data_IF_196232898278
#
_entry.id   IF_196232898278
#
_cell.length_a   1.000
_cell.length_b   1.000
_cell.length_c   1.000
_cell.angle_alpha   90.00
_cell.angle_beta   90.00
_cell.angle_gamma   90.00
#
_symmetry.space_group_name_H-M   'P 1'
#
loop_
_entity.id
_entity.type
_entity.pdbx_description
1 polymer ?
#
# COMPACT_ATOMS: atom_id res chain seq x y z
N UNK A 1 -20.37 21.40 -15.08
CA UNK A 1 -19.40 21.55 -16.54
C UNK A 1 -18.04 21.76 -16.76
N UNK A 2 -18.14 23.33 -15.55
CA UNK A 2 -16.77 23.81 -15.87
C UNK A 2 -15.50 22.92 -14.93
N UNK A 3 -15.82 22.26 -14.25
CA UNK A 3 -14.89 21.69 -13.20
C UNK A 3 -14.52 20.11 -14.32
N UNK A 4 -15.24 19.66 -15.26
CA UNK A 4 -14.85 18.70 -15.71
C UNK A 4 -13.67 18.98 -16.83
N UNK A 5 -14.31 20.21 -17.58
CA UNK A 5 -13.05 20.68 -18.29
C UNK A 5 -11.87 21.22 -18.37
N UNK A 6 -11.55 21.54 -16.97
CA UNK A 6 -10.13 21.70 -16.03
C UNK A 6 -9.86 20.44 -15.76
N UNK A 7 -10.37 19.57 -15.49
CA UNK A 7 -9.96 17.99 -15.05
C UNK A 7 -9.61 17.50 -16.61
N UNK A 8 -9.80 17.52 -17.78
CA UNK A 8 -9.71 17.15 -18.97
C UNK A 8 -8.61 17.88 -19.47
N UNK A 9 -8.53 19.46 -18.82
CA UNK A 9 -6.88 20.01 -19.76
C UNK A 9 -5.73 19.59 -18.70
N UNK A 10 -5.96 19.32 -17.62
CA UNK A 10 -4.61 18.64 -16.41
C UNK A 10 -4.49 16.80 -16.95
N UNK A 11 -4.43 16.32 -18.11
CA UNK A 11 -3.57 15.11 -18.22
C UNK A 11 -2.91 14.66 -17.15
N UNK A 12 -2.99 14.25 -15.94
CA UNK A 12 -2.50 13.72 -15.02
C UNK A 12 -0.75 12.80 -15.20
N UNK A 13 -1.10 12.85 -16.41
CA UNK A 13 -0.16 11.66 -16.56
C UNK A 13 0.65 11.86 -17.78
N UNK A 14 2.06 12.03 -18.02
CA UNK A 14 2.43 12.50 -19.21
C UNK A 14 3.85 11.17 -19.45
N UNK A 15 3.13 9.91 -19.01
CA UNK A 15 3.95 8.87 -19.46
C UNK A 15 4.79 8.30 -17.98
N UNK A 16 5.29 7.15 -18.18
CA UNK A 16 5.44 6.88 -17.03
C UNK A 16 7.56 6.06 -17.61
N UNK A 17 8.14 6.25 -16.64
CA UNK A 17 9.66 6.10 -16.77
C UNK A 17 10.24 4.83 -16.35
N UNK A 18 11.13 4.19 -16.45
CA UNK A 18 11.14 2.82 -15.98
C UNK A 18 12.51 2.73 -15.35
N UNK A 19 12.69 2.51 -13.87
CA UNK A 19 14.10 2.11 -13.32
C UNK A 19 14.06 0.77 -12.90
N UNK A 20 15.22 -0.03 -13.42
CA UNK A 20 15.68 -1.44 -13.37
C UNK A 20 16.01 -1.24 -11.61
N UNK A 21 15.76 -2.09 -10.98
CA UNK A 21 15.71 -3.26 -9.84
C UNK A 21 17.37 -3.76 -9.84
N UNK A 22 17.96 -3.72 -8.50
CA UNK A 22 19.23 -4.53 -8.82
C UNK A 22 18.89 -5.82 -9.13
N UNK A 23 19.67 -6.32 -10.27
CA UNK A 23 19.28 -7.75 -11.05
C UNK A 23 19.31 -7.58 -12.34
N UNK A 24 18.55 -8.82 -12.85
CA UNK A 24 19.05 -8.93 -14.32
C UNK A 24 18.27 -7.91 -14.76
N UNK A 25 18.45 -7.22 -16.21
CA UNK A 25 17.54 -5.67 -16.55
C UNK A 25 16.82 -6.45 -17.75
N UNK A 26 16.93 -7.52 -18.05
CA UNK A 26 16.39 -8.62 -19.48
C UNK A 26 14.91 -8.32 -18.81
N UNK A 27 14.13 -8.74 -17.51
CA UNK A 27 13.02 -9.17 -17.23
C UNK A 27 12.04 -7.88 -16.77
N UNK A 28 11.16 -8.05 -17.20
CA UNK A 28 10.49 -6.84 -17.13
C UNK A 28 9.86 -6.87 -15.30
N UNK A 29 9.93 -8.03 -15.01
CA UNK A 29 9.74 -7.45 -13.55
C UNK A 29 10.61 -7.03 -12.71
N UNK A 30 11.56 -6.34 -13.20
CA UNK A 30 13.15 -6.18 -12.63
C UNK A 30 12.90 -4.48 -12.88
N UNK A 31 11.85 -3.86 -13.14
CA UNK A 31 11.62 -2.51 -13.53
C UNK A 31 10.80 -1.90 -12.83
N UNK A 32 11.04 -0.97 -11.85
CA UNK A 32 9.82 -0.34 -11.62
C UNK A 32 9.21 0.55 -11.94
N UNK A 33 7.94 1.30 -12.70
CA UNK A 33 7.48 2.24 -13.32
C UNK A 33 7.23 3.17 -12.88
N UNK A 34 7.68 4.50 -12.82
CA UNK A 34 7.35 5.84 -11.87
C UNK A 34 6.70 6.57 -12.98
N UNK A 35 5.62 7.36 -12.75
CA UNK A 35 4.41 8.27 -13.30
C UNK A 35 5.06 9.34 -13.06
N UNK A 36 5.60 10.60 -14.04
CA UNK A 36 5.71 11.22 -14.49
C UNK A 36 4.47 12.13 -14.53
N UNK A 37 4.64 13.20 -13.58
CA UNK A 37 3.13 14.34 -13.53
C UNK A 37 3.63 15.76 -13.20
N UNK A 38 2.46 16.42 -14.34
CA UNK A 38 3.02 17.30 -14.24
C UNK A 38 3.03 18.50 -13.09
N UNK A 39 3.88 19.50 -13.02
CA UNK A 39 4.02 20.22 -11.80
C UNK A 39 2.00 21.09 -11.42
N UNK A 40 1.80 21.73 -12.43
CA UNK A 40 0.22 22.00 -11.81
C UNK A 40 -0.78 20.81 -11.23
N UNK A 41 -0.77 19.62 -11.93
CA UNK A 41 -1.12 18.66 -11.76
C UNK A 41 -1.10 17.69 -9.97
N UNK A 42 0.50 18.11 -9.72
CA UNK A 42 0.82 17.72 -8.26
C UNK A 42 0.32 19.03 -7.53
N UNK A 43 0.24 20.53 -8.13
CA UNK A 43 -0.68 21.33 -6.91
C UNK A 43 -1.91 20.71 -6.50
N UNK A 44 -2.72 20.51 -7.88
CA UNK A 44 -4.03 20.25 -7.41
C UNK A 44 -4.07 18.88 -6.88
N UNK A 45 -3.35 18.03 -6.93
CA UNK A 45 -3.28 16.80 -6.43
C UNK A 45 -3.17 16.79 -4.58
N UNK A 46 -2.18 17.79 -4.46
CA UNK A 46 -1.46 17.94 -3.12
C UNK A 46 -2.72 18.57 -2.14
N UNK A 47 -3.69 19.33 -3.12
CA UNK A 47 -4.87 20.00 -2.18
C UNK A 47 -5.58 19.18 -2.04
N UNK A 48 -6.07 18.08 -3.00
CA UNK A 48 -6.95 16.65 -3.04
C UNK A 48 -6.92 15.76 -1.81
N UNK A 49 -5.21 15.53 -1.79
CA UNK A 49 -4.50 15.14 -0.66
C UNK A 49 -4.89 15.30 0.84
N UNK A 50 -4.51 16.61 1.34
CA UNK A 50 -4.96 17.20 1.86
C UNK A 50 -6.40 16.76 2.84
N UNK A 51 -7.07 16.62 2.04
CA UNK A 51 -8.40 16.46 2.41
C UNK A 51 -8.91 14.92 2.62
N UNK A 52 -8.28 13.87 1.79
CA UNK A 52 -8.42 12.60 1.67
C UNK A 52 -7.64 12.43 3.16
N UNK A 53 -6.04 12.61 3.80
CA UNK A 53 -5.02 12.75 4.49
C UNK A 53 -5.88 12.74 6.09
N UNK A 54 -7.31 13.57 5.89
CA UNK A 54 -7.93 13.78 7.43
C UNK A 54 -9.06 12.15 7.46
N UNK A 55 -9.58 11.58 6.67
CA UNK A 55 -9.80 10.57 6.81
C UNK A 55 -9.08 9.19 6.97
N UNK A 56 -8.08 9.08 6.54
CA UNK A 56 -7.01 8.43 6.48
C UNK A 56 -6.27 8.05 8.04
N UNK A 57 -6.14 9.46 8.19
CA UNK A 57 -5.98 9.37 9.79
C UNK A 57 -6.86 8.88 10.90
N UNK A 58 -7.93 9.19 11.21
CA UNK A 58 -9.12 8.38 11.53
C UNK A 58 -9.19 6.94 11.33
N UNK A 59 -8.92 6.75 10.19
CA UNK A 59 -9.33 5.03 9.40
C UNK A 59 -8.19 3.76 9.78
N UNK A 60 -6.56 4.47 9.66
CA UNK A 60 -5.67 4.11 9.44
C UNK A 60 -5.23 3.93 11.63
N UNK A 61 -5.03 2.79 11.71
CA UNK A 61 -4.30 1.97 13.01
C UNK A 61 -2.79 2.49 13.39
N UNK A 62 -2.64 2.45 14.83
CA UNK A 62 -1.37 2.99 15.18
C UNK A 62 0.20 2.07 14.18
N UNK A 63 -0.45 0.77 14.32
CA UNK A 63 0.21 -0.13 13.95
C UNK A 63 0.89 0.36 12.18
N UNK A 64 0.13 0.90 11.51
CA UNK A 64 -0.01 1.28 10.04
C UNK A 64 1.17 2.75 9.98
N UNK A 65 2.52 2.69 10.18
CA UNK A 65 3.67 3.73 10.27
C UNK A 65 4.03 3.86 8.60
N UNK A 66 3.41 3.53 7.71
CA UNK A 66 4.21 3.82 6.09
C UNK A 66 3.30 5.28 5.57
N UNK A 67 3.76 5.64 5.18
CA UNK A 67 3.77 7.17 4.43
C UNK A 67 3.30 8.12 5.36
N UNK A 68 3.44 7.79 6.96
CA UNK A 68 2.74 8.71 7.86
C UNK A 68 3.90 9.48 8.50
N UNK A 69 3.44 11.07 8.75
CA UNK A 69 4.53 12.16 8.86
C UNK A 69 5.14 11.87 10.23
N UNK A 70 6.57 11.82 10.74
CA UNK A 70 7.54 11.53 11.60
C UNK A 70 7.08 10.09 12.11
N UNK A 71 6.65 9.32 11.23
CA UNK A 71 6.89 7.29 12.03
C UNK A 71 7.74 6.91 11.01
N UNK A 72 8.65 7.42 9.88
CA UNK A 72 9.24 6.82 9.27
C UNK A 72 10.61 5.86 9.60
N UNK A 73 10.76 5.61 10.42
CA UNK A 73 11.86 4.61 11.67
C UNK A 73 11.54 4.17 12.90
N UNK A 74 9.80 4.49 13.03
CA UNK A 74 9.29 3.86 14.60
C UNK A 74 9.09 2.26 14.34
N UNK A 75 8.37 1.82 13.15
CA UNK A 75 8.31 0.21 12.91
C UNK A 75 9.52 -0.33 13.17
N UNK A 76 10.85 0.18 12.50
CA UNK A 76 11.92 -0.73 12.65
C UNK A 76 12.25 -0.58 14.51
N UNK A 77 12.06 0.46 15.01
CA UNK A 77 12.90 0.43 16.10
C UNK A 77 12.12 -0.04 17.25
N UNK A 78 10.58 -0.35 16.93
CA UNK A 78 9.66 -1.52 17.62
C UNK A 78 10.13 -2.68 17.17
N UNK A 79 10.43 -3.15 16.36
CA UNK A 79 10.46 -4.68 16.12
C UNK A 79 11.83 -4.89 17.06
N UNK A 80 12.92 -4.14 16.92
CA UNK A 80 14.69 -4.36 17.51
C UNK A 80 13.93 -4.23 19.05
N UNK A 81 12.80 -3.18 19.48
CA UNK A 81 12.54 -3.21 21.09
C UNK A 81 12.23 -4.29 21.47
N UNK A 82 10.90 -5.20 20.78
CA UNK A 82 10.41 -6.14 20.96
C UNK A 82 11.29 -7.23 21.28
N UNK A 83 12.56 -7.28 20.13
CA UNK A 83 13.81 -8.28 20.17
C UNK A 83 14.34 -8.54 21.24
N UNK A 84 14.58 -7.22 21.80
CA UNK A 84 15.64 -7.28 23.08
C UNK A 84 14.81 -7.38 23.90
N UNK A 85 13.45 -7.16 24.19
CA UNK A 85 12.84 -7.71 25.43
C UNK A 85 12.41 -8.91 25.50
N UNK A 86 12.18 -9.20 24.09
CA UNK A 86 12.14 -11.07 23.95
C UNK A 86 13.14 -11.65 24.92
N UNK A 87 14.70 -11.12 24.16
CA UNK A 87 15.61 -11.72 25.05
C UNK A 87 16.00 -11.54 26.50
N UNK A 88 15.70 -10.24 27.38
CA UNK A 88 15.31 -9.82 27.97
C UNK A 88 14.20 -10.83 29.28
N UNK A 89 13.47 -10.75 28.73
CA UNK A 89 12.72 -11.63 29.57
C UNK A 89 12.92 -13.44 29.06
N UNK A 90 13.93 -13.71 28.40
CA UNK A 90 13.79 -15.16 27.71
C UNK A 90 12.69 -15.86 26.99
N UNK A 91 11.59 -14.87 26.56
CA UNK A 91 10.63 -15.44 25.81
C UNK A 91 11.13 -15.73 23.91
N UNK A 92 10.40 -16.76 23.76
CA UNK A 92 10.47 -16.73 22.55
C UNK A 92 9.82 -16.32 21.77
N UNK A 93 9.96 -15.22 20.43
CA UNK A 93 9.41 -14.24 19.32
C UNK A 93 9.30 -15.37 18.34
N UNK A 94 8.56 -15.20 17.41
CA UNK A 94 8.22 -15.57 15.94
C UNK A 94 7.98 -14.44 15.27
N UNK A 95 8.88 -14.08 14.30
CA UNK A 95 8.41 -12.91 13.42
C UNK A 95 8.17 -13.82 11.97
N UNK A 96 7.52 -13.20 11.29
CA UNK A 96 7.43 -13.36 9.71
C UNK A 96 7.06 -11.87 8.73
N UNK A 97 8.01 -11.47 7.72
CA UNK A 97 7.86 -10.78 7.05
C UNK A 97 6.89 -10.82 5.75
N UNK A 98 6.15 -10.17 5.31
CA UNK A 98 5.34 -10.43 3.69
C UNK A 98 5.96 -9.33 3.78
N UNK A 99 6.58 -9.18 2.19
CA UNK A 99 6.48 -8.10 1.36
C UNK A 99 5.50 -8.64 -0.08
N UNK A 100 4.87 -7.70 -0.53
CA UNK A 100 3.53 -7.66 -1.96
C UNK A 100 4.66 -7.24 -3.09
N UNK A 101 4.81 -8.40 -4.35
CA UNK A 101 5.17 -8.37 -5.11
C UNK A 101 4.41 -6.87 -5.95
N UNK A 102 4.87 -5.83 -5.96
CA UNK A 102 4.06 -4.89 -6.86
C UNK A 102 3.08 -4.40 -6.54
N UNK A 103 2.80 -4.15 -5.32
CA UNK A 103 1.42 -4.01 -4.80
C UNK A 103 1.17 -2.60 -5.22
N UNK A 104 1.42 -1.81 -5.53
CA UNK A 104 1.08 -0.77 -6.06
C UNK A 104 0.41 -0.77 -7.63
N UNK A 105 1.02 -1.58 -9.00
CA UNK A 105 0.58 -2.02 -9.78
C UNK A 105 -0.59 -3.39 -9.67
N UNK A 106 -0.63 -3.63 -8.05
CA UNK A 106 -1.78 -4.73 -8.36
C UNK A 106 -3.29 -4.26 -7.73
N UNK A 107 -3.32 -2.87 -7.41
CA UNK A 107 -4.31 -2.51 -7.07
C UNK A 107 -5.86 -2.03 -7.89
N UNK A 108 -6.89 -3.18 -7.48
CA UNK A 108 -7.95 -2.65 -8.54
C UNK A 108 -9.10 -1.85 -8.56
N UNK A 109 -8.93 -1.08 -9.02
CA UNK A 109 -9.91 0.16 -9.26
C UNK A 109 -11.08 0.18 -9.01
N UNK A 110 -11.69 -0.74 -9.62
CA UNK A 110 -13.67 -0.97 -9.00
C UNK A 110 -13.14 -1.30 -7.56
N UNK A 111 -12.31 -2.41 -7.11
CA UNK A 111 -12.78 -2.89 -5.70
C UNK A 111 -11.87 -1.97 -4.91
N UNK A 112 -10.50 -1.24 -5.40
CA UNK A 112 -10.75 -0.01 -4.41
C UNK A 112 -12.14 1.15 -4.09
N UNK A 113 -12.70 1.56 -5.22
CA UNK A 113 -13.78 2.46 -5.04
C UNK A 113 -14.27 2.10 -4.36
N UNK A 114 -14.99 0.67 -3.61
CA UNK A 114 -15.67 -0.12 -2.87
C UNK A 114 -15.53 -0.12 -1.63
N UNK A 115 -14.23 -0.62 -1.55
CA UNK A 115 -13.25 -0.44 -0.30
C UNK A 115 -12.86 1.02 0.42
N UNK A 116 -13.18 2.06 -0.58
CA UNK A 116 -13.34 3.40 -0.09
C UNK A 116 -14.39 3.85 0.45
N UNK A 117 -15.64 3.20 -0.19
CA UNK A 117 -16.50 3.42 0.32
C UNK A 117 -17.40 2.93 1.99
N UNK A 118 -16.78 1.22 1.79
CA UNK A 118 -16.92 0.77 3.29
C UNK A 118 -16.21 1.28 4.35
N UNK A 119 -14.89 2.18 3.77
CA UNK A 119 -14.15 3.01 4.94
C UNK A 119 -14.37 4.79 5.23
N UNK A 120 -15.99 4.87 4.75
CA UNK A 120 -16.38 5.88 4.97
C UNK A 120 -16.17 7.37 4.09
N UNK A 121 -15.00 6.43 3.32
CA UNK A 121 -14.54 8.14 2.66
C UNK A 121 -15.69 8.77 1.79
N UNK A 122 -15.71 10.29 1.70
CA UNK A 122 -17.30 10.56 1.21
C UNK A 122 -17.13 10.20 -0.48
N UNK A 123 -18.50 10.20 -0.87
CA UNK A 123 -18.69 10.07 -2.48
C UNK A 123 -18.33 10.59 -3.67
N UNK A 124 -18.21 11.94 -3.16
CA UNK A 124 -17.86 13.19 -3.75
C UNK A 124 -16.07 12.83 -3.92
N UNK A 125 -15.35 12.50 -2.92
CA UNK A 125 -14.01 12.76 -2.95
C UNK A 125 -13.78 11.00 -4.04
N UNK A 126 -14.45 9.78 -3.81
CA UNK A 126 -14.49 8.79 -4.50
C UNK A 126 -14.51 9.52 -6.22
N UNK A 127 -15.98 10.30 -6.23
CA UNK A 127 -16.22 10.03 -7.43
C UNK A 127 -15.03 10.85 -8.19
N UNK A 128 -14.15 11.77 -7.46
CA UNK A 128 -13.33 12.69 -7.52
C UNK A 128 -11.97 11.86 -8.00
N UNK A 129 -11.58 10.81 -7.30
CA UNK A 129 -10.24 9.54 -7.55
C UNK A 129 -10.58 8.75 -8.94
N UNK A 130 -11.83 8.43 -8.98
CA UNK A 130 -12.36 7.41 -9.96
C UNK A 130 -12.31 8.17 -11.48
N UNK A 131 -12.77 9.95 -11.18
CA UNK A 131 -12.42 10.64 -12.24
C UNK A 131 -10.79 10.74 -12.96
N UNK A 132 -10.16 10.65 -11.90
CA UNK A 132 -8.91 11.01 -11.51
C UNK A 132 -8.04 9.58 -12.66
N UNK A 133 -8.50 8.43 -12.80
CA UNK A 133 -8.13 7.22 -13.12
C UNK A 133 -8.81 6.73 -14.35
N UNK A 134 -9.69 7.53 -14.47
CA UNK A 134 -10.75 6.67 -15.72
C UNK A 134 -10.21 7.28 -17.21
N UNK A 135 -9.97 6.82 -17.89
CA UNK A 135 -9.99 6.74 -19.34
C UNK A 135 -8.11 7.14 -19.49
N UNK A 136 -7.43 6.50 -18.22
CA UNK A 136 -5.82 7.02 -18.49
C UNK A 136 -5.43 5.88 -19.42
N UNK A 137 -4.74 6.53 -20.32
CA UNK A 137 -3.75 6.33 -21.29
C UNK A 137 -2.49 6.53 -20.70
N UNK A 138 -1.28 5.75 -21.22
CA UNK A 138 -0.11 6.30 -21.42
C UNK A 138 0.88 5.66 -22.05
N UNK A 139 1.96 6.06 -21.94
CA UNK A 139 3.34 5.54 -22.59
C UNK A 139 4.62 5.02 -21.84
N UNK A 140 5.32 3.53 -22.31
CA UNK A 140 6.45 3.27 -21.34
C UNK A 140 7.58 3.99 -22.19
N UNK A 141 8.27 4.60 -21.35
CA UNK A 141 9.94 5.14 -22.24
C UNK A 141 10.95 4.66 -21.76
N UNK A 142 11.60 3.85 -22.81
CA UNK A 142 12.64 2.97 -22.26
C UNK A 142 13.87 3.55 -22.74
N UNK A 143 15.17 2.57 -22.53
CA UNK A 143 16.26 3.21 -23.35
C UNK A 143 16.05 3.02 -24.87
N UNK A 144 15.59 2.28 -25.37
CA UNK A 144 15.37 1.90 -26.73
C UNK A 144 13.99 2.66 -27.48
N UNK A 145 13.50 3.33 -26.98
CA UNK A 145 12.37 4.41 -27.30
C UNK A 145 11.17 4.52 -26.52
N UNK A 146 9.92 5.03 -27.00
CA UNK A 146 8.54 5.04 -26.14
C UNK A 146 7.72 4.23 -27.52
N UNK A 147 6.62 3.54 -25.83
CA UNK A 147 6.04 2.71 -26.68
C UNK A 147 5.02 3.00 -27.41
N UNK A 148 3.30 2.51 -27.74
CA UNK A 148 2.31 3.30 -28.29
C UNK A 148 1.63 3.32 -27.04
N UNK A 149 1.05 4.25 -27.30
CA UNK A 149 -0.40 4.24 -26.14
C UNK A 149 -1.36 3.13 -25.62
N UNK A 150 -1.31 3.30 -24.54
CA UNK A 150 -2.32 2.44 -23.75
C UNK A 150 -2.90 2.53 -22.89
N UNK A 151 -4.02 1.69 -23.01
CA UNK A 151 -5.08 1.86 -21.68
C UNK A 151 -4.46 1.53 -20.21
N UNK A 152 -4.51 2.21 -18.94
CA UNK A 152 -4.56 2.06 -17.66
C UNK A 152 -5.83 1.34 -17.09
N UNK A 153 -5.84 0.26 -16.85
CA UNK A 153 -6.57 -0.45 -15.99
C UNK A 153 -6.67 -0.85 -14.84
N UNK A 154 -5.69 -1.33 -13.76
CA UNK A 154 -4.96 -1.23 -12.71
C UNK A 154 -3.97 -0.54 -12.03
N UNK A 155 -4.02 -0.52 -10.99
CA UNK A 155 -2.49 -0.24 -10.26
C UNK A 155 -2.88 1.55 -9.61
N UNK A 156 -1.97 1.63 -8.99
CA UNK A 156 -2.20 3.50 -8.32
C UNK A 156 -0.61 3.47 -8.69
N UNK A 157 -0.54 5.24 -8.98
CA UNK A 157 0.88 5.24 -9.96
C UNK A 157 2.17 5.57 -8.92
N UNK A 158 2.66 4.86 -8.53
CA UNK A 158 4.41 5.20 -8.03
C UNK A 158 4.62 6.29 -8.30
N UNK A 159 5.01 7.05 -7.56
CA UNK A 159 5.27 8.54 -7.72
C UNK A 159 4.04 9.87 -7.43
N UNK A 160 2.94 9.19 -7.41
CA UNK A 160 1.70 10.33 -7.10
C UNK A 160 1.84 10.72 -5.28
N UNK A 161 1.09 11.59 -5.51
CA UNK A 161 0.96 11.60 -3.71
C UNK A 161 0.24 11.22 -3.53
N UNK A 162 -1.17 11.16 -4.25
CA UNK A 162 -2.38 10.29 -3.55
C UNK A 162 -2.17 8.50 -3.60
N UNK A 163 -0.76 8.52 -4.49
CA UNK A 163 -0.69 6.73 -4.19
C UNK A 163 -0.44 6.01 -3.41
N UNK A 164 0.25 6.44 -2.72
CA UNK A 164 0.71 5.72 -0.92
C UNK A 164 -0.53 5.62 0.16
N UNK A 165 -1.39 6.94 -0.13
CA UNK A 165 -2.67 6.80 0.90
C UNK A 165 -3.52 5.80 0.08
N UNK A 166 -4.10 5.83 -1.22
CA UNK A 166 -4.84 4.52 -1.49
C UNK A 166 -4.48 3.22 -1.22
N UNK A 167 -2.80 2.95 -1.10
CA UNK A 167 -2.64 2.26 -1.05
C UNK A 167 -2.47 1.65 0.18
N UNK A 168 -2.40 2.76 1.30
CA UNK A 168 -2.37 2.24 2.72
C UNK A 168 -3.95 1.61 2.91
N UNK A 169 -4.98 2.40 2.50
CA UNK A 169 -6.26 2.27 2.68
C UNK A 169 -6.81 0.52 1.86
N UNK A 170 -6.50 0.52 1.04
CA UNK A 170 -6.35 -0.43 0.19
C UNK A 170 -5.53 -2.15 1.03
N UNK A 171 -4.78 -1.86 1.51
CA UNK A 171 -3.96 -3.01 2.65
C UNK A 171 -4.51 -3.12 3.83
N UNK A 172 -5.26 -1.49 4.63
CA UNK A 172 -5.83 -1.99 5.97
C UNK A 172 -6.94 -2.38 5.41
N UNK A 173 -8.16 -2.29 4.67
CA UNK A 173 -9.01 -3.41 4.46
C UNK A 173 -8.91 -4.57 4.29
N UNK A 174 -7.82 -5.13 3.91
CA UNK A 174 -7.57 -6.68 3.46
C UNK A 174 -7.29 -7.08 4.51
N UNK A 175 -6.21 -6.41 5.88
CA UNK A 175 -6.00 -7.08 7.28
C UNK A 175 -7.10 -6.56 7.93
N UNK A 176 -7.95 -6.34 7.77
CA UNK A 176 -9.45 -6.26 8.79
C UNK A 176 -10.10 -6.78 8.98
N UNK A 177 -10.20 -7.42 7.32
CA UNK A 177 -10.72 -8.70 6.94
C UNK A 177 -10.15 -10.32 7.01
N UNK A 178 -8.95 -10.34 7.48
CA UNK A 178 -8.21 -11.40 8.32
C UNK A 178 -8.71 -11.36 9.92
N UNK A 179 -9.49 -10.39 10.27
CA UNK A 179 -9.07 -10.89 11.80
C UNK A 179 -8.02 -10.91 12.37
N UNK A 180 -6.98 -10.23 12.14
CA UNK A 180 -5.88 -10.21 12.89
C UNK A 180 -6.05 -9.60 14.46
N UNK A 181 -6.62 -8.33 14.19
CA UNK A 181 -7.12 -7.82 15.77
C UNK A 181 -8.04 -8.39 16.69
N UNK A 182 -8.41 -9.27 16.62
CA UNK A 182 -9.18 -10.54 17.23
C UNK A 182 -8.36 -11.14 17.79
N UNK A 183 -7.41 -11.69 17.34
CA UNK A 183 -6.94 -13.06 17.14
C UNK A 183 -5.79 -12.85 18.09
N UNK A 184 -6.48 -13.77 19.50
CA UNK A 184 -6.01 -13.83 20.83
C UNK A 184 -4.12 -14.32 20.50
N UNK A 185 -3.64 -14.61 19.43
CA UNK A 185 -2.28 -15.05 18.74
C UNK A 185 -1.57 -13.53 18.85
N UNK A 186 0.02 -13.86 19.52
CA UNK A 186 0.28 -12.45 19.55
C UNK A 186 1.27 -12.58 20.64
N UNK A 187 2.09 -10.80 21.20
CA UNK A 187 2.98 -10.99 21.80
C UNK A 187 1.98 -9.67 22.80
N UNK A 188 2.16 -9.95 24.35
CA UNK A 188 1.55 -8.87 24.91
C UNK A 188 1.94 -7.43 25.57
N UNK A 189 2.39 -6.83 25.09
CA UNK A 189 2.69 -5.78 25.75
C UNK A 189 2.26 -4.55 26.55
N UNK A 190 2.40 -4.39 27.65
CA UNK A 190 1.73 -3.31 28.29
C UNK A 190 -0.04 -3.60 28.48
N UNK A 191 -0.27 -5.10 28.13
CA UNK A 191 -1.72 -5.46 28.39
C UNK A 191 -1.94 -5.48 26.37
N UNK A 192 -1.57 -5.08 26.17
CA UNK A 192 -1.97 -5.26 24.59
C UNK A 192 -1.45 -6.29 23.73
N UNK A 193 -2.58 -6.78 22.89
CA UNK A 193 -1.97 -7.60 22.29
C UNK A 193 -1.91 -7.45 20.77
N UNK A 194 -0.64 -7.51 20.57
CA UNK A 194 0.59 -7.16 19.17
C UNK A 194 0.63 -8.33 18.65
N UNK A 195 0.42 -8.28 17.39
CA UNK A 195 0.53 -9.53 16.48
C UNK A 195 0.77 -8.97 15.62
N UNK A 196 0.86 -7.87 14.89
CA UNK A 196 1.34 -7.34 13.70
C UNK A 196 1.78 -5.59 13.50
N UNK A 197 2.89 -5.29 12.55
CA UNK A 197 3.58 -4.17 12.28
C UNK A 197 3.39 -4.00 11.12
N UNK A 198 2.95 -2.64 10.50
CA UNK A 198 2.83 -2.44 9.28
C UNK A 198 3.70 -1.66 8.88
N UNK A 199 4.81 -1.81 7.34
CA UNK A 199 4.88 -0.21 6.90
C UNK A 199 4.25 -0.18 5.66
N UNK A 200 3.52 0.44 5.31
CA UNK A 200 3.00 0.64 3.50
C UNK A 200 2.74 -0.88 3.25
N UNK A 201 2.93 -1.56 2.45
CA UNK A 201 2.91 -2.55 1.70
C UNK A 201 3.80 -3.96 2.46
N UNK A 202 4.99 -3.34 3.59
CA UNK A 202 5.17 -4.49 4.09
C UNK A 202 4.37 -4.49 5.68
N UNK A 203 4.49 -5.94 5.46
CA UNK A 203 4.00 -6.40 6.88
C UNK A 203 4.50 -7.55 7.48
N UNK A 204 4.96 -7.09 8.98
CA UNK A 204 5.68 -8.03 9.77
C UNK A 204 4.26 -8.40 10.85
N UNK A 205 4.37 -10.08 10.69
CA UNK A 205 3.48 -10.66 11.57
C UNK A 205 4.13 -10.88 12.93
N UNK A 206 3.46 -11.10 13.68
CA UNK A 206 4.05 -11.94 15.17
C UNK A 206 3.49 -12.46 16.20
N UNK A 207 4.05 -13.76 16.63
CA UNK A 207 3.72 -14.93 17.47
C UNK A 207 4.40 -15.46 18.75
N UNK A 208 3.96 -15.62 19.20
CA UNK A 208 4.41 -16.72 20.76
C UNK A 208 4.88 -17.97 19.93
N UNK A 209 4.37 -18.83 19.18
CA UNK A 209 4.13 -20.24 19.03
C UNK A 209 4.63 -20.16 17.37
N UNK A 210 5.48 -21.24 17.12
CA UNK A 210 5.15 -21.40 15.33
C UNK A 210 3.94 -21.62 14.79
N UNK A 211 3.11 -22.21 15.15
CA UNK A 211 2.02 -22.38 15.18
C UNK A 211 0.78 -21.25 14.70
N UNK A 212 0.72 -20.62 16.07
CA UNK A 212 -0.14 -19.24 15.93
C UNK A 212 0.67 -18.39 14.69
N UNK A 213 2.27 -18.50 14.72
CA UNK A 213 2.31 -17.87 13.70
C UNK A 213 2.05 -17.86 11.58
N UNK A 214 2.00 -19.52 11.75
CA UNK A 214 1.48 -20.20 11.10
C UNK A 214 -0.14 -19.90 10.55
N UNK A 215 -0.62 -19.26 11.37
CA UNK A 215 -2.18 -19.44 11.22
C UNK A 215 -2.44 -18.03 10.82
N UNK A 216 -1.72 -16.89 11.58
CA UNK A 216 -1.87 -15.76 10.91
C UNK A 216 -1.17 -15.47 9.12
N UNK A 217 -0.35 -15.80 8.90
CA UNK A 217 0.06 -15.95 7.91
C UNK A 217 -0.90 -16.46 6.88
N UNK A 218 -1.74 -17.45 6.70
CA UNK A 218 -2.48 -17.85 6.16
C UNK A 218 -3.72 -17.39 5.52
N UNK A 219 -4.28 -16.73 7.05
CA UNK A 219 -5.15 -15.64 7.08
C UNK A 219 -4.75 -14.35 5.98
N UNK A 220 -3.67 -14.06 6.59
CA UNK A 220 -3.39 -13.03 5.56
C UNK A 220 -3.14 -13.27 4.04
N UNK A 221 -2.42 -14.57 3.49
CA UNK A 221 -2.75 -15.08 2.17
C UNK A 221 -3.72 -15.38 1.31
N UNK A 222 -4.56 -15.50 2.15
CA UNK A 222 -6.08 -16.12 1.92
C UNK A 222 -6.87 -14.84 1.19
N UNK A 223 -6.94 -13.54 2.17
CA UNK A 223 -7.39 -12.62 1.66
C UNK A 223 -6.48 -11.58 0.78
N UNK A 224 -5.51 -11.56 0.98
CA UNK A 224 -4.42 -11.11 0.26
C UNK A 224 -4.72 -11.84 -1.65
N UNK A 225 -4.91 -13.07 -1.46
CA UNK A 225 -4.88 -13.37 -3.01
C UNK A 225 -6.28 -12.84 -3.29
N UNK A 226 -7.11 -13.18 -2.43
CA UNK A 226 -8.95 -12.72 -2.68
C UNK A 226 -8.67 -11.21 -3.69
N UNK A 227 -7.37 -10.38 -3.08
CA UNK A 227 -8.03 -9.10 -3.22
C UNK A 227 -6.15 -8.76 -4.72
N UNK A 228 -6.20 -9.98 -5.30
CA UNK A 228 -4.91 -9.86 -5.76
C UNK A 228 -3.78 -9.16 -5.51
N UNK A 229 -3.15 -9.17 -4.32
CA UNK A 229 -2.00 -8.64 -3.65
C UNK A 229 -1.51 -9.95 -3.45
N UNK A 230 -0.21 -10.50 -4.70
CA UNK A 230 0.12 -11.25 -3.80
C UNK A 230 1.42 -11.38 -3.13
N UNK A 231 1.70 -11.92 -2.09
CA UNK A 231 2.30 -11.86 -0.88
C UNK A 231 3.84 -12.45 -1.58
N UNK A 232 5.00 -12.25 -1.44
CA UNK A 232 6.12 -12.92 -1.34
C UNK A 232 6.74 -12.97 -0.57
N UNK A 233 6.90 -14.41 -0.49
CA UNK A 233 7.36 -15.20 0.76
C UNK A 233 8.74 -15.34 1.06
N UNK A 234 9.70 -14.46 1.93
CA UNK A 234 10.69 -15.12 2.15
C UNK A 234 11.09 -15.71 3.12
N UNK A 235 11.42 -16.87 2.41
CA UNK A 235 11.72 -18.10 3.53
C UNK A 235 13.30 -17.11 4.24
N UNK A 236 13.52 -17.30 5.17
CA UNK A 236 14.60 -17.09 5.87
C UNK A 236 15.06 -18.08 7.06
#
# INVERSE_FOLDING_TARGET
MFFQSILFLFSVLNGFFTIPKRGYAKECSNYRTIALISHASKVMLKIRQARLQQYMNCELPDVQAGFRKGEERAQIANILWIMEKGREFQKNIYFSFIDYVKAFDCVHHNKLWKILQVMGIPDHLICLLRNLYAGQETTVRTGLGTTDWFQIGRGVHQGCIFSPCLLNLYAEYIIRNTGLEEAQAGIKIAGRNINNLRYADDTTLMAKREEELKSLLMKVKEESEKSWLKAQQSEN
#
